data_IF_931840892751
#
_entry.id   IF_931840892751
#
_cell.length_a   1.000
_cell.length_b   1.000
_cell.length_c   1.000
_cell.angle_alpha   90.00
_cell.angle_beta   90.00
_cell.angle_gamma   90.00
#
_symmetry.space_group_name_H-M   'P 1'
#
loop_
_entity.id
_entity.type
_entity.pdbx_description
1 polymer ?
#
# COMPACT_ATOMS: atom_id res chain seq x y z
N UNK A 1 14.70 -18.41 37.98
CA UNK A 1 15.02 -19.39 37.12
C UNK A 1 14.16 -20.09 36.77
N UNK A 2 13.45 -19.44 35.55
CA UNK A 2 13.61 -18.59 34.49
C UNK A 2 12.11 -17.90 33.93
N UNK A 3 12.05 -16.85 34.08
CA UNK A 3 11.31 -15.99 33.01
C UNK A 3 11.45 -16.22 31.80
N UNK A 4 10.91 -17.16 30.94
CA UNK A 4 10.73 -17.39 30.00
C UNK A 4 9.80 -16.69 28.80
N UNK A 5 10.31 -14.85 28.42
CA UNK A 5 9.48 -14.10 27.71
C UNK A 5 8.99 -14.87 26.45
N UNK A 6 7.73 -14.90 26.68
CA UNK A 6 6.57 -15.50 25.47
C UNK A 6 6.42 -14.01 24.56
N UNK A 7 7.64 -13.33 24.37
CA UNK A 7 7.89 -12.46 23.12
C UNK A 7 7.23 -13.13 21.76
N UNK A 8 6.15 -13.07 21.49
CA UNK A 8 5.67 -12.56 19.95
C UNK A 8 5.52 -13.81 19.13
N UNK A 9 4.55 -14.69 19.16
CA UNK A 9 4.08 -15.32 18.01
C UNK A 9 2.62 -14.36 17.56
N UNK A 10 2.55 -13.25 17.23
CA UNK A 10 1.60 -12.75 16.24
C UNK A 10 1.97 -13.14 14.78
N UNK A 11 0.96 -14.02 14.50
CA UNK A 11 0.67 -14.81 12.59
C UNK A 11 0.59 -13.50 11.74
N UNK A 12 1.45 -13.36 11.13
CA UNK A 12 0.60 -12.24 9.93
C UNK A 12 -0.32 -12.11 9.41
N UNK A 13 -1.51 -11.46 9.52
CA UNK A 13 -2.67 -11.59 9.06
C UNK A 13 -2.39 -11.78 7.80
N UNK A 14 -3.67 -12.34 7.16
CA UNK A 14 -3.95 -11.94 5.73
C UNK A 14 -3.95 -10.88 4.95
N UNK A 15 -4.16 -9.98 5.42
CA UNK A 15 -4.62 -8.22 5.37
C UNK A 15 -3.25 -7.83 5.34
N UNK A 16 -2.03 -7.85 6.03
CA UNK A 16 -0.44 -7.29 6.31
C UNK A 16 0.07 -8.56 5.32
N UNK A 17 -0.44 -9.91 4.85
CA UNK A 17 0.86 -10.24 3.89
C UNK A 17 0.42 -9.59 2.22
N UNK A 18 -1.10 -9.24 2.32
CA UNK A 18 -1.24 -8.46 1.07
C UNK A 18 -0.31 -7.50 0.72
N UNK A 19 -0.77 -6.28 2.10
CA UNK A 19 0.40 -5.22 1.99
C UNK A 19 2.00 -5.54 2.17
N UNK A 20 2.39 -6.67 2.53
CA UNK A 20 3.76 -6.76 1.50
C UNK A 20 4.08 -6.79 0.71
N UNK A 21 3.05 -7.95 0.13
CA UNK A 21 3.23 -8.42 -1.24
C UNK A 21 3.34 -7.09 -1.83
N UNK A 22 1.97 -6.04 -1.66
CA UNK A 22 2.13 -5.06 -3.10
C UNK A 22 2.94 -3.64 -2.60
N UNK A 23 3.36 -3.58 -1.34
CA UNK A 23 4.73 -2.86 -0.96
C UNK A 23 5.80 -3.54 -1.92
N UNK A 24 6.45 -4.55 -1.91
CA UNK A 24 7.16 -4.78 -2.84
C UNK A 24 7.03 -4.83 -4.16
N UNK A 25 5.82 -5.17 -4.88
CA UNK A 25 5.22 -4.83 -6.46
C UNK A 25 6.07 -3.46 -6.56
N UNK A 26 5.41 -2.59 -5.40
CA UNK A 26 5.82 -1.15 -5.82
C UNK A 26 7.12 -0.63 -5.91
N UNK A 27 7.88 -1.35 -4.57
CA UNK A 27 9.71 -0.86 -4.56
C UNK A 27 9.77 -1.99 -5.79
N UNK A 28 9.52 -2.63 -6.51
CA UNK A 28 10.45 -3.29 -8.03
C UNK A 28 9.79 -2.48 -8.93
N UNK A 29 9.05 -1.57 -8.99
CA UNK A 29 8.37 -0.64 -9.76
C UNK A 29 7.58 -1.63 -11.04
N UNK A 30 6.89 -2.53 -10.29
CA UNK A 30 5.94 -3.34 -11.01
C UNK A 30 4.31 -2.87 -10.73
N UNK A 31 3.92 -1.51 -11.04
CA UNK A 31 2.62 -0.65 -10.71
C UNK A 31 1.95 -1.19 -11.61
N UNK A 32 2.19 -1.78 -12.82
CA UNK A 32 0.73 -2.69 -13.72
C UNK A 32 -0.06 -3.80 -13.02
N UNK A 33 1.46 -4.84 -12.31
CA UNK A 33 0.65 -6.17 -11.40
C UNK A 33 0.39 -5.55 -9.99
N UNK A 34 1.03 -4.58 -9.44
CA UNK A 34 0.30 -4.49 -8.47
C UNK A 34 -1.29 -3.73 -8.95
N UNK A 35 -1.69 -3.21 -10.08
CA UNK A 35 -2.98 -2.74 -10.20
C UNK A 35 -3.20 -3.87 -10.14
N UNK A 36 -3.61 -4.74 -10.97
CA UNK A 36 -4.01 -6.70 -11.25
C UNK A 36 -4.40 -6.95 -10.37
N UNK A 37 -3.26 -7.08 -9.19
CA UNK A 37 -3.40 -8.07 -7.93
C UNK A 37 -3.89 -6.84 -6.78
N UNK A 38 -4.38 -5.69 -6.76
CA UNK A 38 -5.31 -5.09 -5.92
C UNK A 38 -6.30 -5.21 -6.36
N UNK A 39 -6.75 -4.85 -7.29
CA UNK A 39 -8.48 -5.21 -8.15
C UNK A 39 -9.04 -6.37 -7.93
N UNK A 40 -8.30 -7.42 -8.30
CA UNK A 40 -8.89 -8.64 -7.57
C UNK A 40 -8.65 -9.09 -6.15
N UNK A 41 -7.50 -8.39 -5.15
CA UNK A 41 -7.69 -8.33 -4.24
C UNK A 41 -8.84 -7.75 -3.22
N UNK A 42 -9.00 -6.56 -3.60
CA UNK A 42 -10.19 -5.62 -3.19
C UNK A 42 -11.41 -6.08 -3.63
N UNK A 43 -11.75 -6.82 -4.92
CA UNK A 43 -12.97 -7.35 -5.19
C UNK A 43 -14.17 -7.68 -4.14
N UNK A 44 -14.58 -7.26 -3.56
CA UNK A 44 -15.63 -7.76 -2.11
C UNK A 44 -15.32 -7.63 -1.10
N UNK A 45 -14.49 -6.64 -0.88
CA UNK A 45 -13.79 -5.90 0.14
C UNK A 45 -14.68 -4.71 0.54
N UNK A 46 -15.11 -4.40 1.96
CA UNK A 46 -15.74 -3.20 2.34
C UNK A 46 -14.74 -2.14 2.17
N UNK A 47 -15.53 -0.89 2.31
CA UNK A 47 -14.26 0.25 2.02
C UNK A 47 -13.25 0.19 3.45
N UNK A 48 -13.47 0.28 4.32
CA UNK A 48 -12.83 0.03 5.91
C UNK A 48 -11.78 -0.63 5.66
N UNK A 49 -12.51 -2.22 5.21
CA UNK A 49 -11.35 -3.18 4.68
C UNK A 49 -9.98 -2.44 3.42
N UNK A 50 -10.34 -1.83 2.81
CA UNK A 50 -9.52 -1.39 1.56
C UNK A 50 -9.10 0.03 1.73
N UNK A 51 -9.79 0.71 2.80
CA UNK A 51 -8.67 2.03 3.79
C UNK A 51 -7.34 1.37 4.34
N UNK A 52 -8.02 0.13 5.57
CA UNK A 52 -7.02 -0.68 5.91
C UNK A 52 -5.63 -1.49 5.08
N UNK A 53 -6.24 -1.65 4.15
CA UNK A 53 -5.23 -2.60 3.41
C UNK A 53 -4.09 -1.10 2.96
N UNK A 54 -4.65 0.13 2.21
CA UNK A 54 -4.13 0.96 1.95
C UNK A 54 -3.17 1.50 2.76
N UNK A 55 -3.87 1.21 3.93
CA UNK A 55 -3.03 2.30 5.29
C UNK A 55 -1.58 0.96 5.30
N UNK A 56 -1.93 -0.05 5.56
CA UNK A 56 -1.25 -1.15 6.11
C UNK A 56 -0.17 -1.33 4.69
N UNK A 57 -0.09 -0.71 3.60
CA UNK A 57 0.61 -0.70 2.47
C UNK A 57 1.38 0.70 1.97
N UNK A 58 0.84 1.31 2.81
CA UNK A 58 1.72 2.90 3.03
C UNK A 58 2.68 2.43 4.14
N UNK A 59 2.35 2.38 5.01
CA UNK A 59 2.95 1.52 6.26
C UNK A 59 4.36 0.78 5.99
N UNK A 60 4.42 -0.44 5.00
CA UNK A 60 5.31 -1.27 4.99
C UNK A 60 6.25 -0.21 3.61
N UNK A 61 5.77 0.50 2.57
CA UNK A 61 6.25 1.49 1.90
C UNK A 61 7.47 2.46 2.87
N UNK A 62 7.22 2.89 4.00
CA UNK A 62 7.56 3.65 4.98
C UNK A 62 8.82 3.22 5.83
N UNK A 63 8.71 1.67 5.45
CA UNK A 63 9.87 1.11 6.55
C UNK A 63 11.04 0.57 5.95
N UNK A 64 10.54 0.16 4.27
CA UNK A 64 11.45 -0.18 3.58
C UNK A 64 12.88 0.51 3.09
N UNK A 65 13.75 0.39 2.70
CA UNK A 65 14.97 0.59 1.84
C UNK A 65 14.09 1.77 0.77
N UNK A 66 14.33 2.89 0.98
CA UNK A 66 13.68 3.69 0.14
C UNK A 66 14.74 4.46 -1.22
N UNK A 67 14.56 3.58 -2.02
CA UNK A 67 14.55 4.12 -3.67
C UNK A 67 13.77 4.97 -3.64
N UNK A 68 12.22 4.97 -3.79
CA UNK A 68 11.52 5.94 -3.83
C UNK A 68 10.75 6.12 -2.96
N UNK A 69 10.26 7.37 -3.18
CA UNK A 69 9.00 8.04 -1.74
C UNK A 69 7.80 7.76 -2.42
N UNK A 70 6.67 6.41 -2.19
CA UNK A 70 5.53 5.86 -3.06
C UNK A 70 4.55 5.85 -1.48
N UNK A 71 3.46 6.70 -2.17
CA UNK A 71 2.50 6.66 -1.35
C UNK A 71 1.48 6.35 -2.12
N UNK A 72 0.18 5.68 -1.40
CA UNK A 72 -0.82 5.04 -2.22
C UNK A 72 -1.99 5.84 -1.16
N UNK A 73 -3.14 5.95 -2.07
CA UNK A 73 -4.42 7.16 -1.72
C UNK A 73 -5.15 6.03 -2.58
N UNK A 74 -6.47 6.41 -1.75
CA UNK A 74 -7.82 6.52 -2.40
C UNK A 74 -8.70 8.07 -2.51
N UNK A 75 -9.13 7.84 -3.54
CA UNK A 75 -9.96 8.97 -3.14
C UNK A 75 -11.79 8.43 -3.71
N UNK A 76 -12.31 8.83 -2.63
CA UNK A 76 -14.13 8.77 -2.42
C UNK A 76 -14.91 9.49 -3.26
N UNK A 77 -15.38 9.05 -3.87
CA UNK A 77 -16.69 9.78 -4.41
C UNK A 77 -18.11 8.99 -4.36
N UNK A 78 -19.39 9.93 -4.48
CA UNK A 78 -20.24 9.46 -3.60
C UNK A 78 -21.12 8.61 -4.83
N UNK A 79 -20.69 9.31 -6.25
CA UNK A 79 -21.58 8.78 -7.62
C UNK A 79 -20.23 8.04 -8.50
N UNK A 80 -19.88 7.57 -8.05
CA UNK A 80 -18.22 7.56 -8.79
C UNK A 80 -17.38 6.57 -8.22
N UNK A 81 -16.69 5.51 -9.03
CA UNK A 81 -15.59 4.14 -8.56
C UNK A 81 -15.20 4.81 -7.71
N UNK A 82 -14.47 4.44 -6.58
CA UNK A 82 -13.39 4.61 -6.20
C UNK A 82 -12.20 4.58 -6.93
N UNK A 83 -11.04 5.36 -6.69
CA UNK A 83 -10.00 5.58 -7.44
C UNK A 83 -8.80 5.33 -6.52
N UNK A 84 -7.84 4.42 -6.84
CA UNK A 84 -6.71 4.49 -6.50
C UNK A 84 -5.65 5.02 -7.01
N UNK A 85 -4.83 5.79 -6.75
CA UNK A 85 -3.40 6.35 -7.01
C UNK A 85 -2.49 6.14 -6.62
N UNK A 86 -0.91 5.20 -7.13
CA UNK A 86 0.03 5.34 -6.72
C UNK A 86 1.01 7.16 -6.96
N UNK A 87 1.19 7.77 -5.92
CA UNK A 87 2.01 8.70 -6.32
C UNK A 87 3.83 8.32 -5.52
N UNK A 88 4.42 9.12 -6.33
CA UNK A 88 5.83 9.47 -6.23
C UNK A 88 6.61 10.52 -5.54
N UNK A 89 6.90 10.78 -4.38
CA UNK A 89 7.00 11.86 -3.59
C UNK A 89 8.61 12.45 -3.49
N UNK A 90 9.18 11.64 -4.19
CA UNK A 90 10.70 11.64 -4.18
C UNK A 90 11.09 13.20 -4.95
N UNK A 91 11.95 13.55 -3.77
CA UNK A 91 12.46 15.12 -4.46
C UNK A 91 13.88 14.82 -5.32
N UNK A 92 13.32 15.10 -6.49
CA UNK A 92 14.38 15.26 -7.04
C UNK A 92 15.31 16.79 -7.24
N UNK A 93 14.89 17.46 -7.16
CA UNK A 93 15.02 18.70 -7.17
C UNK A 93 14.12 19.96 -6.59
N UNK A 94 14.52 20.35 -5.65
CA UNK A 94 13.63 21.90 -4.41
C UNK A 94 12.29 21.25 -3.91
N UNK A 95 11.27 22.22 -4.20
CA UNK A 95 10.26 22.17 -3.84
C UNK A 95 9.49 21.07 -3.72
N UNK A 96 9.13 19.99 -2.87
CA UNK A 96 9.23 18.90 -3.21
C UNK A 96 7.26 18.95 -4.09
N UNK A 97 7.61 17.92 -5.20
CA UNK A 97 6.33 17.73 -6.09
C UNK A 97 5.61 16.35 -6.13
N UNK A 98 4.50 16.32 -6.03
CA UNK A 98 4.39 14.23 -6.32
C UNK A 98 3.53 13.99 -7.50
N UNK A 99 3.88 13.36 -7.97
CA UNK A 99 4.22 12.89 -9.39
C UNK A 99 2.78 11.71 -9.18
N UNK A 100 1.91 11.61 -9.64
CA UNK A 100 0.71 10.71 -9.89
C UNK A 100 1.74 9.71 -10.71
N UNK A 101 1.91 8.78 -10.59
CA UNK A 101 2.48 7.35 -11.46
C UNK A 101 1.59 6.85 -11.80
N UNK A 102 0.45 6.00 -11.36
CA UNK A 102 -0.97 5.63 -11.91
C UNK A 102 -2.30 5.78 -11.35
N UNK A 103 -2.67 5.75 -11.87
CA UNK A 103 -4.47 5.84 -11.21
C UNK A 103 -5.40 4.65 -12.01
N UNK A 104 -6.25 4.59 -11.09
CA UNK A 104 -7.24 2.99 -11.37
C UNK A 104 -8.10 2.93 -10.37
N UNK A 105 -9.68 2.84 -10.88
CA UNK A 105 -10.88 3.08 -10.73
C UNK A 105 -10.92 1.18 -9.82
N UNK A 106 -11.69 1.35 -8.33
CA UNK A 106 -11.73 -0.07 -7.52
C UNK A 106 -13.39 -0.42 -7.61
#
# INVERSE_FOLDING_TARGET
MDTFTQASMYGTTPLEEKAEQFASLLRAGLEDEFVKQFQRSTAGMDECQADALIALVNMRLSNGIRRRDLKVVIARKADSPNTVTVLDRSRFFGSGWSVARQTFAI
#
